data_IF_161991220284
#
_entry.id   IF_161991220284
#
_cell.length_a   1.000
_cell.length_b   1.000
_cell.length_c   1.000
_cell.angle_alpha   90.00
_cell.angle_beta   90.00
_cell.angle_gamma   90.00
#
_symmetry.space_group_name_H-M   'P 1'
#
loop_
_entity.id
_entity.type
_entity.pdbx_description
1 polymer ?
#
# COMPACT_ATOMS: atom_id res chain seq x y z
N UNK A 1 -6.05 -4.44 7.90
CA UNK A 1 -4.93 -5.36 8.40
C UNK A 1 -3.52 -4.30 7.53
N UNK A 2 -2.79 -4.36 8.99
CA UNK A 2 -1.28 -3.51 8.40
C UNK A 2 -0.38 -4.92 8.12
N UNK A 3 0.25 -5.15 6.69
CA UNK A 3 0.96 -6.40 6.77
C UNK A 3 2.43 -5.34 6.53
N UNK A 4 3.77 -5.61 7.33
CA UNK A 4 4.51 -5.73 7.24
C UNK A 4 5.27 -6.58 5.50
N UNK A 5 5.73 -5.69 4.48
CA UNK A 5 6.06 -6.61 3.43
C UNK A 5 7.10 -7.54 3.45
N UNK A 6 7.54 -8.60 2.95
CA UNK A 6 8.62 -9.00 3.03
C UNK A 6 9.06 -9.24 1.43
N UNK A 7 7.98 -9.59 0.98
CA UNK A 7 7.76 -10.09 -0.69
C UNK A 7 6.30 -9.94 -1.24
N UNK A 8 6.78 -9.65 -2.31
CA UNK A 8 5.49 -8.87 -3.38
C UNK A 8 5.53 -9.85 -4.44
N UNK A 9 4.54 -10.28 -5.34
CA UNK A 9 4.64 -10.90 -6.10
C UNK A 9 4.14 -9.53 -7.73
N UNK A 10 5.05 -10.11 -8.32
CA UNK A 10 4.94 -8.64 -10.19
C UNK A 10 4.31 -9.38 -10.76
N UNK A 11 3.09 -9.03 -11.17
CA UNK A 11 1.66 -9.52 -12.33
C UNK A 11 1.66 -9.01 -13.63
N UNK A 12 0.80 -9.42 -14.53
CA UNK A 12 0.97 -8.35 -15.95
C UNK A 12 0.40 -6.94 -15.80
N UNK A 13 -1.22 -7.14 -14.94
CA UNK A 13 -1.86 -6.09 -14.92
C UNK A 13 -0.92 -4.72 -13.94
N UNK A 14 0.25 -5.46 -13.04
CA UNK A 14 0.84 -4.20 -12.69
C UNK A 14 1.99 -3.33 -13.72
N UNK A 15 2.00 -4.34 -15.13
CA UNK A 15 2.60 -3.04 -16.29
C UNK A 15 2.21 -2.44 -16.65
N UNK A 16 -0.08 -2.86 -17.41
CA UNK A 16 -0.43 -2.53 -18.11
C UNK A 16 -0.82 -1.48 -17.38
N UNK A 17 -1.24 -1.38 -16.24
CA UNK A 17 -1.54 0.13 -14.98
C UNK A 17 -0.26 0.77 -15.16
N UNK A 18 0.82 0.56 -15.09
CA UNK A 18 2.32 1.26 -15.24
C UNK A 18 2.08 2.19 -16.59
N UNK A 19 1.64 1.18 -17.80
CA UNK A 19 1.56 2.06 -18.95
C UNK A 19 0.41 2.42 -19.45
N UNK A 20 -0.32 2.65 -18.32
CA UNK A 20 -1.91 3.42 -18.10
C UNK A 20 -2.89 3.03 -19.00
N UNK A 21 -2.90 1.67 -19.56
CA UNK A 21 -3.64 1.05 -19.81
C UNK A 21 -4.56 0.24 -19.04
N UNK A 22 -4.39 0.49 -17.67
CA UNK A 22 -5.21 -0.38 -16.78
C UNK A 22 -5.90 0.73 -15.89
N UNK A 23 -7.35 1.03 -16.16
CA UNK A 23 -7.28 2.03 -15.57
C UNK A 23 -8.11 1.57 -13.91
N UNK A 24 -7.46 2.65 -13.29
CA UNK A 24 -8.18 2.19 -11.69
C UNK A 24 -9.01 3.25 -11.09
N UNK A 25 -10.55 2.54 -10.55
CA UNK A 25 -11.36 3.42 -10.09
C UNK A 25 -11.02 4.65 -8.97
N UNK A 26 -11.39 5.98 -9.20
CA UNK A 26 -10.71 6.86 -8.05
C UNK A 26 -10.91 6.18 -6.76
N UNK A 27 -10.02 6.94 -5.87
CA UNK A 27 -9.96 6.60 -4.14
C UNK A 27 -8.93 5.29 -4.35
N UNK A 28 -8.84 4.78 -4.98
CA UNK A 28 -7.68 3.65 -4.83
C UNK A 28 -6.38 4.11 -4.75
N UNK A 29 -5.75 3.83 -4.38
CA UNK A 29 -3.79 4.08 -4.03
C UNK A 29 -3.29 3.73 -5.53
N UNK A 30 -2.35 4.78 -6.31
CA UNK A 30 -2.01 4.54 -7.92
C UNK A 30 -0.80 3.69 -7.84
N UNK A 31 0.23 3.14 -6.51
CA UNK A 31 1.21 2.03 -6.33
C UNK A 31 0.13 0.80 -7.06
N UNK A 32 1.14 0.04 -7.71
CA UNK A 32 0.82 -1.21 -8.51
C UNK A 32 0.58 -2.04 -7.49
N UNK A 33 0.27 -3.38 -7.37
CA UNK A 33 0.69 -4.22 -6.50
C UNK A 33 -1.04 -5.05 -6.53
N UNK A 34 -0.44 -6.68 -6.95
CA UNK A 34 -2.05 -7.55 -6.47
C UNK A 34 -1.83 -8.52 -5.16
N UNK A 35 -0.61 -8.90 -4.53
CA UNK A 35 -0.47 -9.34 -3.59
C UNK A 35 1.15 -9.57 -2.91
N UNK A 36 0.89 -9.65 -1.85
CA UNK A 36 2.19 -9.87 -0.96
C UNK A 36 2.15 -10.64 -0.37
N UNK A 37 3.22 -11.17 0.70
CA UNK A 37 3.56 -11.67 1.91
C UNK A 37 4.27 -11.07 2.62
N UNK A 38 3.84 -11.28 4.41
CA UNK A 38 4.64 -10.51 5.21
C UNK A 38 4.04 -10.80 6.38
N UNK A 39 4.61 -10.39 7.70
CA UNK A 39 3.95 -10.65 8.62
C UNK A 39 2.88 -9.21 9.25
N UNK A 40 1.86 -9.59 9.44
CA UNK A 40 0.63 -8.74 10.24
C UNK A 40 1.39 -8.16 11.30
N UNK A 41 1.40 -6.81 11.07
CA UNK A 41 1.63 -5.82 12.24
C UNK A 41 0.13 -5.30 12.70
N UNK A 42 0.46 -5.10 13.75
CA UNK A 42 -0.83 -4.32 14.48
C UNK A 42 -0.93 -2.98 14.39
N UNK A 43 -2.33 -2.51 14.31
CA UNK A 43 -2.02 -0.93 14.08
C UNK A 43 -2.05 -0.07 15.34
N UNK A 44 -1.15 0.28 15.47
CA UNK A 44 -0.91 0.96 16.40
C UNK A 44 -1.97 2.66 16.25
N UNK A 45 -2.82 2.69 17.44
CA UNK A 45 -3.64 4.17 16.98
C UNK A 45 -2.76 5.09 17.11
N UNK A 46 -2.42 6.17 15.89
CA UNK A 46 -1.35 7.60 16.28
C UNK A 46 -1.82 7.66 17.61
N UNK A 47 -0.59 8.57 18.27
CA UNK A 47 -0.72 9.23 19.33
C UNK A 47 -1.30 10.89 18.76
N UNK A 48 -2.14 11.81 19.18
CA UNK A 48 -2.17 12.85 18.60
C UNK A 48 -1.40 13.34 18.69
N UNK A 49 -0.92 13.74 17.91
CA UNK A 49 0.53 14.87 17.48
C UNK A 49 0.00 16.32 18.60
N UNK A 50 0.49 16.12 19.46
CA UNK A 50 0.35 16.96 20.87
C UNK A 50 1.19 16.79 21.85
N UNK A 51 2.30 17.35 21.35
CA UNK A 51 3.69 17.65 22.00
C UNK A 51 4.93 17.38 21.51
N UNK A 52 4.97 17.98 20.15
CA UNK A 52 6.48 19.33 20.07
C UNK A 52 6.09 20.56 19.54
N UNK A 53 5.77 21.16 20.17
CA UNK A 53 5.89 22.74 19.79
C UNK A 53 6.21 23.33 21.23
N UNK A 54 7.44 23.44 21.54
CA UNK A 54 8.66 23.98 22.51
C UNK A 54 9.76 23.97 21.48
#
# INVERSE_FOLDING_TARGET
MLIEVKAAGVNRPDILQRQGLYPMPEGVTPVPGLEVAGSARRLQRLRPAIAFAR
#
